data_IF_578298564500
#
_entry.id   IF_578298564500
#
_cell.length_a   1.000
_cell.length_b   1.000
_cell.length_c   1.000
_cell.angle_alpha   90.00
_cell.angle_beta   90.00
_cell.angle_gamma   90.00
#
_symmetry.space_group_name_H-M   'P 1'
#
loop_
_entity.id
_entity.type
_entity.pdbx_description
1 polymer ?
#
# COMPACT_ATOMS: atom_id res chain seq x y z
N UNK A 1 -11.57 -10.32 -15.30
CA UNK A 1 -10.50 -10.11 -16.01
C UNK A 1 -9.89 -9.38 -17.01
N UNK A 2 -11.03 -8.74 -17.72
CA UNK A 2 -10.59 -7.98 -19.13
C UNK A 2 -9.88 -6.71 -18.75
N UNK A 3 -10.29 -6.17 -17.81
CA UNK A 3 -10.10 -4.77 -17.52
C UNK A 3 -8.79 -4.93 -16.96
N UNK A 4 -7.93 -5.97 -16.11
CA UNK A 4 -6.72 -5.70 -15.47
C UNK A 4 -5.45 -5.77 -16.95
N UNK A 5 -6.20 -6.62 -17.73
CA UNK A 5 -4.97 -7.06 -19.09
C UNK A 5 -4.85 -5.98 -19.75
N UNK A 6 -5.66 -4.84 -19.73
CA UNK A 6 -5.93 -3.96 -20.31
C UNK A 6 -4.40 -2.59 -20.34
N UNK A 7 -4.01 -3.46 -18.80
CA UNK A 7 -2.46 -2.49 -18.57
C UNK A 7 -0.98 -3.62 -18.11
N UNK A 8 -0.19 -3.06 -18.45
CA UNK A 8 1.36 -3.84 -18.22
C UNK A 8 1.39 -4.57 -17.11
N UNK A 9 1.40 -5.92 -16.78
CA UNK A 9 1.57 -6.46 -15.72
C UNK A 9 2.80 -7.03 -15.54
N UNK A 10 3.79 -7.40 -14.83
CA UNK A 10 4.95 -7.70 -14.66
C UNK A 10 4.88 -8.51 -13.45
N UNK A 11 5.51 -9.72 -13.46
CA UNK A 11 6.27 -10.07 -12.04
C UNK A 11 7.63 -10.07 -11.87
N UNK A 12 7.75 -10.04 -10.62
CA UNK A 12 9.55 -10.19 -10.04
C UNK A 12 9.39 -10.41 -9.08
N UNK A 13 11.49 -11.21 -8.89
CA UNK A 13 11.90 -12.07 -7.82
C UNK A 13 11.66 -10.78 -6.64
N UNK A 14 11.19 -11.17 -5.30
CA UNK A 14 11.58 -9.81 -4.62
C UNK A 14 11.29 -10.28 -3.16
N UNK A 15 12.15 -9.98 -2.35
CA UNK A 15 12.39 -10.74 -0.79
C UNK A 15 11.92 -12.52 -0.90
N UNK A 16 12.13 -13.31 -1.85
CA UNK A 16 12.03 -14.44 -2.42
C UNK A 16 10.23 -14.91 -2.77
N UNK A 17 9.51 -13.77 -2.95
CA UNK A 17 8.57 -14.12 -3.36
C UNK A 17 8.26 -13.91 -5.13
N UNK A 18 7.53 -14.13 -5.67
CA UNK A 18 6.95 -13.40 -7.34
C UNK A 18 6.24 -12.67 -6.84
N UNK A 19 6.54 -11.14 -6.75
CA UNK A 19 5.74 -10.49 -6.69
C UNK A 19 5.27 -9.70 -7.87
N UNK A 20 3.72 -9.82 -7.93
CA UNK A 20 3.10 -8.82 -9.32
C UNK A 20 2.90 -7.48 -9.09
N UNK A 21 2.73 -6.87 -10.34
CA UNK A 21 2.90 -5.61 -9.80
C UNK A 21 2.17 -5.18 -11.43
N UNK A 22 1.43 -3.84 -11.56
CA UNK A 22 1.27 -3.09 -12.86
C UNK A 22 2.23 -2.16 -12.56
N UNK A 23 3.14 -1.78 -13.94
CA UNK A 23 3.75 -0.79 -14.07
C UNK A 23 3.28 -0.42 -15.54
N UNK A 24 2.97 1.18 -15.29
CA UNK A 24 2.29 1.76 -15.84
C UNK A 24 2.78 3.36 -16.31
N UNK A 25 3.52 3.09 -17.31
CA UNK A 25 4.84 4.57 -17.68
C UNK A 25 3.62 5.98 -17.80
N UNK A 26 4.28 6.63 -17.47
CA UNK A 26 3.76 8.34 -17.69
C UNK A 26 3.90 8.69 -19.01
N UNK A 27 2.64 9.48 -19.30
CA UNK A 27 2.66 9.86 -20.77
C UNK A 27 3.56 11.40 -21.27
N UNK A 28 3.91 11.30 -19.81
CA UNK A 28 5.09 13.00 -20.01
C UNK A 28 6.54 12.45 -19.58
N UNK A 29 7.91 12.73 -21.03
CA UNK A 29 9.08 12.26 -20.84
C UNK A 29 9.57 12.66 -18.96
N UNK A 30 10.30 11.95 -18.36
CA UNK A 30 10.80 11.55 -16.94
C UNK A 30 9.39 12.02 -15.83
N UNK A 31 8.65 11.72 -16.29
CA UNK A 31 6.91 11.39 -15.25
C UNK A 31 7.82 11.07 -13.94
N UNK A 32 7.95 11.49 -12.64
CA UNK A 32 8.25 10.96 -11.53
C UNK A 32 7.38 9.75 -10.95
N UNK A 33 8.20 8.43 -10.56
CA UNK A 33 7.25 7.58 -10.45
C UNK A 33 6.47 7.32 -8.84
N UNK A 34 5.63 6.96 -8.96
CA UNK A 34 4.35 7.00 -7.72
C UNK A 34 4.24 4.91 -7.39
N UNK A 35 4.31 5.21 -6.34
CA UNK A 35 4.19 4.03 -5.69
C UNK A 35 2.65 3.92 -5.50
N UNK A 36 1.86 2.71 -5.78
CA UNK A 36 0.49 2.87 -5.30
C UNK A 36 0.14 1.48 -4.43
N UNK A 37 -0.28 1.62 -2.87
CA UNK A 37 -0.20 0.63 -2.32
C UNK A 37 -1.65 0.08 -2.08
N UNK A 38 -2.33 -1.06 -2.12
CA UNK A 38 -3.78 -1.04 -1.94
C UNK A 38 -3.67 -1.53 -0.64
N UNK A 39 -5.31 -2.12 -0.11
CA UNK A 39 -5.92 -2.46 1.10
C UNK A 39 -6.23 -3.76 1.21
N UNK A 40 -6.68 -4.46 2.55
CA UNK A 40 -7.79 -5.61 2.41
C UNK A 40 -8.97 -5.61 3.06
N UNK A 41 -9.70 -5.54 2.26
CA UNK A 41 -10.02 -6.86 1.57
C UNK A 41 -9.86 -6.50 -0.15
N UNK A 42 -9.03 -5.23 -0.46
CA UNK A 42 -8.87 -4.74 -1.39
C UNK A 42 -7.98 -5.42 -2.70
N UNK A 43 -7.73 -4.99 -3.97
CA UNK A 43 -6.58 -5.22 -4.54
C UNK A 43 -6.23 -4.36 -5.40
N UNK A 44 -5.02 -5.00 -6.33
CA UNK A 44 -4.96 -3.52 -7.47
C UNK A 44 -6.20 -2.95 -8.53
N UNK A 45 -7.11 -4.00 -8.38
CA UNK A 45 -8.23 -3.58 -9.00
C UNK A 45 -9.02 -2.01 -8.78
N UNK A 46 -8.91 -1.77 -7.68
CA UNK A 46 -8.84 -0.30 -6.98
C UNK A 46 -8.32 0.85 -7.52
N UNK A 47 -7.02 0.57 -8.47
CA UNK A 47 -6.48 1.56 -9.32
C UNK A 47 -7.07 1.54 -10.38
N UNK A 48 -7.34 0.41 -11.09
CA UNK A 48 -7.52 0.60 -12.75
C UNK A 48 -8.19 1.92 -13.19
N UNK A 49 -9.62 2.35 -12.38
CA UNK A 49 -9.93 4.11 -12.76
C UNK A 49 -8.62 4.81 -12.64
N UNK A 50 -8.27 4.80 -11.62
CA UNK A 50 -7.30 6.15 -11.04
C UNK A 50 -6.16 5.97 -12.16
N UNK A 51 -5.62 4.71 -12.50
CA UNK A 51 -4.11 4.76 -13.42
C UNK A 51 -3.64 5.46 -14.07
N UNK A 52 -5.06 5.41 -15.47
CA UNK A 52 -4.98 5.99 -16.57
C UNK A 52 -5.04 7.77 -16.38
N UNK A 53 -5.83 8.35 -15.01
CA UNK A 53 -5.19 9.87 -14.84
C UNK A 53 -4.19 9.85 -14.00
N UNK A 54 -3.52 9.47 -13.15
CA UNK A 54 -2.25 9.73 -12.66
C UNK A 54 -1.15 9.62 -13.73
N UNK A 55 -1.29 8.75 -14.92
CA UNK A 55 -0.41 8.59 -16.10
C UNK A 55 -0.40 9.64 -16.64
N UNK A 56 -0.65 10.42 -16.84
CA UNK A 56 -0.60 11.94 -17.34
C UNK A 56 0.36 13.06 -16.66
N UNK A 57 0.76 12.41 -15.40
CA UNK A 57 1.95 13.07 -14.35
C UNK A 57 2.49 12.08 -13.99
N UNK A 58 2.85 11.25 -13.65
CA UNK A 58 3.46 9.90 -13.00
C UNK A 58 3.73 8.68 -13.94
N UNK A 59 4.47 8.28 -13.67
CA UNK A 59 5.21 6.69 -13.73
C UNK A 59 4.50 6.10 -12.98
N UNK A 60 2.99 4.96 -12.81
CA UNK A 60 2.49 4.80 -11.79
C UNK A 60 3.23 2.95 -11.88
N UNK A 61 3.26 2.85 -10.54
CA UNK A 61 3.38 1.28 -10.10
C UNK A 61 2.22 0.62 -9.28
N UNK A 62 1.88 -0.33 -9.62
CA UNK A 62 1.16 -0.96 -8.32
C UNK A 62 1.18 -2.23 -8.34
N UNK A 63 1.66 -2.46 -7.14
CA UNK A 63 2.09 -4.02 -6.48
C UNK A 63 1.07 -4.63 -6.09
N UNK A 64 0.48 -5.78 -6.42
CA UNK A 64 -0.57 -6.88 -5.05
C UNK A 64 0.32 -7.04 -3.72
N UNK A 65 -0.24 -6.54 -3.09
CA UNK A 65 0.30 -6.55 -1.68
C UNK A 65 0.93 -8.21 -1.46
N UNK A 66 2.24 -8.74 -1.31
CA UNK A 66 2.46 -10.18 -0.37
C UNK A 66 1.35 -10.75 0.13
N UNK A 67 1.04 -12.37 -0.50
CA UNK A 67 0.26 -12.95 0.30
C UNK A 67 -1.49 -12.56 -0.24
N UNK A 68 -1.30 -11.71 -1.43
CA UNK A 68 -2.98 -10.99 -2.01
C UNK A 68 -3.20 -11.35 -2.88
N UNK A 69 -4.21 -12.10 -3.82
CA UNK A 69 -4.84 -11.78 -5.11
C UNK A 69 -3.24 -12.58 -5.72
N UNK A 70 -3.20 -11.83 -6.95
CA UNK A 70 -1.43 -12.18 -7.88
C UNK A 70 0.04 -12.48 -7.19
N UNK A 71 -0.10 -12.14 -5.98
CA UNK A 71 1.44 -12.33 -5.11
C UNK A 71 1.10 -13.04 -4.14
N UNK A 72 0.61 -13.85 -3.96
CA UNK A 72 0.12 -15.46 -3.83
C UNK A 72 0.48 -16.68 -4.11
N UNK A 73 1.31 -17.55 -3.02
CA UNK A 73 1.38 -19.01 -3.35
C UNK A 73 1.33 -19.68 -2.12
N UNK A 74 1.08 -20.94 -2.24
CA UNK A 74 0.97 -22.15 -1.52
C UNK A 74 2.10 -21.84 -0.76
N UNK A 75 2.50 -21.99 0.77
CA UNK A 75 3.60 -22.21 1.46
C UNK A 75 4.45 -20.94 1.55
N UNK A 76 4.06 -19.80 0.89
CA UNK A 76 4.34 -18.47 1.06
C UNK A 76 4.77 -17.84 1.98
N UNK A 77 6.03 -17.46 2.76
CA UNK A 77 6.19 -16.93 4.16
C UNK A 77 5.00 -15.46 3.93
N UNK A 78 4.39 -15.54 5.54
CA UNK A 78 3.70 -14.33 5.79
C UNK A 78 4.42 -13.24 5.90
N UNK A 79 4.02 -11.98 5.43
CA UNK A 79 4.40 -10.84 5.35
C UNK A 79 3.91 -9.37 6.09
N UNK A 80 4.51 -9.20 6.87
CA UNK A 80 4.05 -7.73 8.06
C UNK A 80 4.43 -6.50 7.04
N UNK A 81 3.67 -5.72 7.64
CA UNK A 81 3.77 -4.28 6.79
C UNK A 81 5.18 -3.81 6.50
N UNK A 82 5.94 -4.17 7.60
CA UNK A 82 7.62 -3.62 7.58
C UNK A 82 8.18 -4.40 6.24
N UNK A 83 8.04 -6.00 6.29
CA UNK A 83 8.65 -6.69 5.05
C UNK A 83 7.85 -6.23 3.73
N UNK A 84 6.48 -6.35 3.86
CA UNK A 84 5.84 -5.31 2.70
C UNK A 84 6.48 -4.07 1.72
N UNK A 85 7.05 -3.06 2.97
CA UNK A 85 7.45 -2.09 2.67
C UNK A 85 8.86 -2.55 2.39
N UNK A 86 9.70 -2.76 2.47
CA UNK A 86 11.13 -3.53 2.19
C UNK A 86 11.19 -3.97 1.19
N UNK A 87 9.90 -4.90 0.76
CA UNK A 87 9.89 -5.33 -0.53
C UNK A 87 9.21 -4.27 -1.72
N UNK A 88 8.35 -3.70 -1.12
CA UNK A 88 8.37 -2.69 -2.41
C UNK A 88 9.73 -1.45 -2.43
N UNK A 89 9.86 -1.12 -1.72
CA UNK A 89 11.86 -0.75 -1.55
C UNK A 89 12.16 -1.05 -2.62
N UNK A 90 12.80 -2.41 -2.37
CA UNK A 90 13.10 -3.77 -3.36
C UNK A 90 12.85 -3.46 -5.00
N UNK A 91 11.24 -3.58 -4.74
CA UNK A 91 10.60 -3.31 -6.20
C UNK A 91 10.96 -2.18 -6.83
N UNK A 92 10.86 -0.99 -6.23
CA UNK A 92 11.23 0.59 -6.88
C UNK A 92 12.67 0.20 -6.99
N UNK A 93 13.49 0.78 -6.37
CA UNK A 93 15.26 0.82 -6.44
C UNK A 93 15.52 -0.23 -7.45
N UNK A 94 15.75 -1.51 -6.83
CA UNK A 94 16.32 -2.45 -7.18
C UNK A 94 16.01 -3.46 -8.37
N UNK A 95 15.35 -3.56 -8.84
CA UNK A 95 14.00 -4.11 -10.17
C UNK A 95 14.05 -3.16 -11.02
N UNK A 96 13.28 -1.97 -10.66
CA UNK A 96 12.89 -0.88 -11.53
C UNK A 96 13.53 0.14 -11.33
N UNK A 97 14.48 0.21 -10.76
CA UNK A 97 15.71 1.79 -10.87
C UNK A 97 15.03 2.61 -10.72
N UNK A 98 14.25 3.10 -10.01
CA UNK A 98 14.14 4.20 -9.53
C UNK A 98 14.54 4.86 -8.05
N UNK A 99 15.15 6.09 -7.91
CA UNK A 99 16.48 5.93 -6.69
C UNK A 99 15.15 6.77 -5.90
N UNK A 100 14.20 7.44 -6.65
CA UNK A 100 13.37 8.09 -5.67
C UNK A 100 11.77 8.44 -6.21
N UNK A 101 10.71 8.21 -5.49
CA UNK A 101 9.39 7.65 -5.93
C UNK A 101 8.14 8.33 -4.76
N UNK A 102 7.56 8.97 -5.37
CA UNK A 102 6.10 9.29 -4.22
C UNK A 102 5.61 7.68 -3.71
N UNK A 103 4.52 7.64 -2.75
CA UNK A 103 3.86 7.05 -2.17
C UNK A 103 2.58 7.01 -2.04
N UNK A 104 1.41 6.28 -2.36
CA UNK A 104 0.22 6.44 -1.94
C UNK A 104 -0.52 5.17 -1.46
N UNK A 105 -0.92 5.36 -0.43
CA UNK A 105 -1.48 4.33 0.28
C UNK A 105 -3.28 4.94 1.09
N UNK A 106 -3.78 3.43 1.06
CA UNK A 106 -5.06 3.70 2.21
C UNK A 106 -5.08 2.25 3.42
N UNK A 107 -6.00 2.04 3.96
CA UNK A 107 -5.85 0.77 4.72
C UNK A 107 -4.26 0.20 4.87
N UNK A 108 -4.13 -0.82 4.62
CA UNK A 108 -2.72 -1.29 4.94
C UNK A 108 -1.48 -0.68 4.15
N UNK A 109 -2.05 -0.38 2.56
CA UNK A 109 -0.80 0.92 2.23
C UNK A 109 -0.79 1.82 2.80
N UNK A 110 -1.81 2.31 3.51
CA UNK A 110 -1.34 3.67 4.43
C UNK A 110 -0.20 3.01 5.39
N UNK A 111 0.30 2.41 5.90
CA UNK A 111 0.89 1.92 6.72
C UNK A 111 2.34 1.22 6.02
N UNK A 112 2.01 1.04 4.61
CA UNK A 112 3.35 0.53 4.14
C UNK A 112 4.28 2.12 4.00
N UNK A 113 3.17 2.77 3.24
CA UNK A 113 3.59 3.92 3.18
C UNK A 113 4.50 5.15 4.15
N UNK A 114 3.84 4.73 5.10
CA UNK A 114 4.64 5.28 6.40
C UNK A 114 5.76 4.84 7.08
N UNK A 115 5.97 3.14 6.46
CA UNK A 115 7.08 2.84 6.95
C UNK A 115 8.06 3.26 5.80
N UNK A 116 7.95 3.25 4.55
CA UNK A 116 8.44 3.41 3.38
C UNK A 116 9.37 5.50 3.88
N UNK A 117 8.16 5.98 3.91
CA UNK A 117 8.59 7.43 4.52
C UNK A 117 9.79 7.80 5.39
N UNK A 118 9.24 6.67 6.68
CA UNK A 118 9.95 6.57 7.73
C UNK A 118 11.35 6.02 7.96
N UNK A 119 11.53 4.63 7.21
CA UNK A 119 12.48 3.99 7.00
C UNK A 119 13.78 4.49 5.50
N UNK A 120 13.13 4.67 4.51
CA UNK A 120 13.63 5.73 3.55
C UNK A 120 13.59 7.02 2.84
N UNK A 121 13.64 8.21 4.38
CA UNK A 121 13.21 9.41 3.27
C UNK A 121 14.19 10.00 2.51
N UNK A 122 14.87 9.02 2.44
CA UNK A 122 15.57 9.84 1.09
C UNK A 122 15.38 9.20 -0.37
N UNK A 123 14.83 7.83 -0.33
CA UNK A 123 13.88 7.50 -1.94
C UNK A 123 12.42 7.97 -1.91
N UNK A 124 11.92 8.43 -0.36
CA UNK A 124 10.41 8.52 -0.89
C UNK A 124 10.56 10.64 -0.71
N UNK A 125 9.93 10.52 -2.11
CA UNK A 125 9.73 11.99 -2.36
C UNK A 125 8.49 12.91 -1.60
N UNK A 126 7.59 11.82 -1.31
CA UNK A 126 6.06 12.26 -0.50
C UNK A 126 4.77 11.21 -0.36
N UNK A 127 4.12 11.60 0.52
CA UNK A 127 3.20 10.50 0.80
C UNK A 127 1.88 11.02 1.19
N UNK A 128 0.89 10.30 0.05
CA UNK A 128 -0.55 10.52 0.42
C UNK A 128 -1.04 9.43 1.21
N UNK A 129 -1.74 10.28 2.02
CA UNK A 129 -2.54 8.79 2.66
C UNK A 129 -3.98 9.25 2.32
N UNK A 130 -4.98 8.09 2.35
CA UNK A 130 -6.16 8.10 2.72
C UNK A 130 -6.91 7.85 4.02
N UNK A 131 -5.92 7.14 4.74
CA UNK A 131 -6.25 6.88 6.34
C UNK A 131 -4.87 6.95 6.49
N UNK A 132 -4.87 7.77 8.08
CA UNK A 132 -3.87 7.70 8.76
C UNK A 132 -4.56 7.24 10.39
N UNK A 133 -3.56 6.02 10.73
CA UNK A 133 -3.53 5.26 11.82
C UNK A 133 -2.93 5.86 12.78
N UNK A 134 -3.18 6.61 13.52
CA UNK A 134 -2.59 7.56 15.14
C UNK A 134 -2.89 6.27 15.95
N UNK A 135 -1.83 5.94 16.51
CA UNK A 135 -1.48 5.10 17.66
C UNK A 135 -2.16 6.38 18.75
N UNK A 136 -2.88 5.89 19.75
CA UNK A 136 -3.39 6.44 21.23
C UNK A 136 -2.08 6.70 21.68
N UNK A 137 -2.12 8.23 22.27
CA UNK A 137 -1.43 8.64 23.27
C UNK A 137 -1.60 7.35 24.68
N UNK A 138 -0.38 7.32 25.38
CA UNK A 138 -1.24 6.49 26.68
C UNK A 138 -1.34 7.38 27.40
N UNK A 139 -0.77 8.72 27.66
CA UNK A 139 -1.52 9.43 28.69
C UNK A 139 -3.19 9.46 28.47
N UNK A 140 -3.92 9.56 27.38
CA UNK A 140 -5.21 9.13 27.58
C UNK A 140 -5.37 8.60 27.40
N UNK A 141 -5.16 6.70 27.75
CA UNK A 141 -5.84 5.76 27.98
C UNK A 141 -6.44 5.79 29.75
N UNK A 142 -5.93 6.93 30.80
CA UNK A 142 -6.06 6.94 32.21
C UNK A 142 -7.58 7.53 32.09
N UNK A 143 -7.77 8.89 31.13
CA UNK A 143 -9.23 9.65 30.76
C UNK A 143 -10.29 8.93 31.02
N UNK A 144 -11.18 8.30 31.92
CA UNK A 144 -12.32 7.58 32.02
C UNK A 144 -13.22 8.15 31.36
N UNK A 145 -13.53 9.72 30.63
CA UNK A 145 -14.75 10.04 29.75
C UNK A 145 -13.86 10.00 28.17
N UNK A 146 -12.70 10.04 28.03
CA UNK A 146 -11.96 9.77 26.59
C UNK A 146 -11.97 8.09 26.52
N UNK A 147 -12.03 6.99 27.39
CA UNK A 147 -12.33 5.59 27.30
C UNK A 147 -13.96 5.29 26.86
N UNK A 148 -14.61 6.13 27.71
CA UNK A 148 -16.05 5.94 27.14
C UNK A 148 -16.64 6.58 25.64
N UNK A 149 -15.90 7.53 25.54
CA UNK A 149 -16.11 8.14 24.24
C UNK A 149 -15.70 6.98 23.16
N UNK A 150 -14.81 6.49 23.24
CA UNK A 150 -13.75 5.27 22.27
C UNK A 150 -14.51 4.23 22.27
N UNK A 151 -14.73 3.82 23.30
CA UNK A 151 -15.70 2.38 23.90
C UNK A 151 -17.13 2.64 22.51
N UNK A 152 -17.40 3.77 22.81
CA UNK A 152 -19.24 4.31 22.18
C UNK A 152 -18.59 4.10 20.80
N UNK A 153 -17.44 4.71 20.11
CA UNK A 153 -16.87 4.63 18.79
C UNK A 153 -16.79 3.46 18.15
N UNK A 154 -16.24 2.75 18.89
CA UNK A 154 -15.70 1.19 18.48
C UNK A 154 -16.57 0.51 18.29
N UNK A 155 -17.57 0.39 18.63
CA UNK A 155 -18.79 -0.10 19.04
C UNK A 155 -19.99 0.16 17.66
N UNK A 156 -19.84 1.19 17.20
CA UNK A 156 -20.87 1.61 16.44
C UNK A 156 -19.88 1.94 15.31
N UNK A 157 -18.84 2.21 15.08
CA UNK A 157 -17.98 2.38 13.89
C UNK A 157 -17.47 1.75 13.22
N UNK A 158 -16.34 -0.06 14.17
CA UNK A 158 -16.00 -1.34 13.87
C UNK A 158 -16.75 -2.28 13.76
N UNK A 159 -17.94 -2.37 14.00
CA UNK A 159 -18.44 -3.78 13.95
C UNK A 159 -17.77 -4.73 13.32
N UNK A 160 -18.17 -3.84 11.72
CA UNK A 160 -17.50 -4.53 10.69
C UNK A 160 -15.90 -5.89 10.95
N UNK A 161 -15.01 -5.05 11.68
CA UNK A 161 -13.96 -5.75 12.34
C UNK A 161 -14.14 -7.24 13.21
N UNK A 162 -15.04 -6.85 13.70
CA UNK A 162 -15.68 -7.61 15.13
C UNK A 162 -16.19 -9.17 13.92
N UNK A 163 -16.85 -8.93 12.76
CA UNK A 163 -17.40 -9.71 11.91
C UNK A 163 -16.47 -10.80 11.27
N UNK A 164 -15.84 -10.04 10.53
CA UNK A 164 -14.14 -10.34 9.84
C UNK A 164 -13.44 -10.61 10.71
N UNK A 165 -13.45 -10.76 12.02
CA UNK A 165 -12.39 -11.18 13.27
C UNK A 165 -12.94 -12.67 13.88
N UNK A 166 -14.25 -13.50 13.23
CA UNK A 166 -14.73 -14.79 13.23
C UNK A 166 -14.31 -15.21 12.35
#
# INVERSE_FOLDING_TARGET
EGKLNDFPQFTARVKGIDLHFIHAPGKRPGAPPLLLSHGWPGSVFEFLRLIPLLQEDFTVVAPSLPGYGLSFAPGQPRFGTEDMAEAFAELMTDVLGYPRYGCQGGDWGASISTVLGHRYPQRVTGIHLNLLIVRRDPKLTEDKNYLKQLNHFLKEETGYQAIQGT
#
